data_IF_601296984610
#
_entry.id   IF_601296984610
#
_cell.length_a   1.000
_cell.length_b   1.000
_cell.length_c   1.000
_cell.angle_alpha   90.00
_cell.angle_beta   90.00
_cell.angle_gamma   90.00
#
_symmetry.space_group_name_H-M   'P 1'
#
loop_
_entity.id
_entity.type
_entity.pdbx_description
1 polymer ?
#
# COMPACT_ATOMS: atom_id res chain seq x y z
N UNK A 1 11.51 -5.41 26.03
CA UNK A 1 10.72 -4.76 24.85
C UNK A 1 11.98 -4.74 24.13
N UNK A 2 12.93 -4.07 24.31
CA UNK A 2 13.87 -3.61 22.87
C UNK A 2 14.22 -4.64 22.22
N UNK A 3 13.88 -5.81 22.00
CA UNK A 3 13.98 -7.05 20.80
C UNK A 3 12.98 -7.15 19.89
N UNK A 4 11.50 -6.09 20.47
CA UNK A 4 10.77 -6.18 19.41
C UNK A 4 10.51 -4.83 18.57
N UNK A 5 11.44 -3.81 19.18
CA UNK A 5 11.20 -2.76 18.73
C UNK A 5 11.03 -2.38 16.90
N UNK A 6 11.63 -3.19 16.32
CA UNK A 6 12.22 -3.15 14.83
C UNK A 6 10.74 -3.73 14.32
N UNK A 7 9.84 -4.98 15.32
CA UNK A 7 9.06 -5.51 14.80
C UNK A 7 7.56 -4.45 14.96
N UNK A 8 7.77 -3.49 16.16
CA UNK A 8 6.91 -2.64 16.36
C UNK A 8 6.87 -1.65 15.74
N UNK A 9 7.94 -1.30 14.80
CA UNK A 9 8.02 -0.22 13.93
C UNK A 9 7.30 -0.50 12.74
N UNK A 10 7.70 -1.67 12.31
CA UNK A 10 7.17 -2.74 11.04
C UNK A 10 5.51 -2.66 11.12
N UNK A 11 5.32 -2.68 12.07
CA UNK A 11 3.29 -2.63 12.33
C UNK A 11 3.28 -1.77 12.35
N UNK A 12 3.40 -0.93 12.55
CA UNK A 12 3.17 1.03 13.13
C UNK A 12 3.54 1.80 11.75
N UNK A 13 4.35 1.16 10.65
CA UNK A 13 4.31 1.41 9.70
C UNK A 13 3.31 0.79 8.34
N UNK A 14 2.68 -0.37 8.85
CA UNK A 14 2.09 -1.13 8.13
C UNK A 14 0.45 -0.61 8.19
N UNK A 15 0.51 0.07 9.68
CA UNK A 15 -0.78 0.52 10.07
C UNK A 15 -0.90 1.93 9.17
N UNK A 16 0.06 2.66 8.85
CA UNK A 16 0.12 3.98 8.43
C UNK A 16 0.05 3.56 6.93
N UNK A 17 0.29 2.73 6.66
CA UNK A 17 0.41 2.26 4.93
C UNK A 17 -0.85 2.32 4.95
N UNK A 18 -1.76 1.33 5.78
CA UNK A 18 -3.10 0.91 5.17
C UNK A 18 -4.02 1.79 5.17
N UNK A 19 -3.49 2.95 6.50
CA UNK A 19 -4.84 3.61 6.24
C UNK A 19 -4.66 5.28 5.47
N UNK A 20 -3.36 5.31 4.81
CA UNK A 20 -3.58 5.81 2.99
C UNK A 20 -3.75 5.03 2.48
N UNK A 21 -3.68 4.00 1.72
CA UNK A 21 -4.13 3.20 1.28
C UNK A 21 -5.94 3.42 0.98
N UNK A 22 -6.54 3.15 1.98
CA UNK A 22 -7.83 3.87 2.40
C UNK A 22 -8.48 5.00 2.03
N UNK A 23 -7.83 5.94 2.18
CA UNK A 23 -7.77 7.44 1.59
C UNK A 23 -7.89 7.61 0.14
N UNK A 24 -6.84 7.00 -0.66
CA UNK A 24 -6.60 6.81 -1.77
C UNK A 24 -7.46 6.37 -2.84
N UNK A 25 -8.09 4.88 -2.14
CA UNK A 25 -9.08 4.19 -2.56
C UNK A 25 -10.41 5.21 -2.78
N UNK A 26 -10.84 5.48 -1.50
CA UNK A 26 -11.83 6.46 -1.23
C UNK A 26 -11.36 7.94 -2.68
N UNK A 27 -10.68 8.61 -2.48
CA UNK A 27 -10.29 9.38 -3.06
C UNK A 27 -10.74 9.27 -4.74
N UNK A 28 -9.96 7.92 -5.10
CA UNK A 28 -10.27 7.46 -7.10
C UNK A 28 -11.70 7.16 -6.78
N UNK A 29 -12.84 6.02 -5.87
CA UNK A 29 -14.00 6.41 -5.89
C UNK A 29 -14.53 7.67 -6.26
N UNK A 30 -14.25 8.69 -5.84
CA UNK A 30 -14.85 9.96 -5.79
C UNK A 30 -14.26 10.65 -6.79
N UNK A 31 -13.24 10.42 -7.60
CA UNK A 31 -12.85 11.19 -8.60
C UNK A 31 -13.40 10.15 -9.82
N UNK A 32 -13.32 8.74 -9.89
CA UNK A 32 -13.82 7.92 -10.73
C UNK A 32 -14.56 6.96 -10.40
N UNK A 33 -16.19 7.15 -10.01
CA UNK A 33 -16.95 6.47 -9.44
C UNK A 33 -17.61 5.54 -10.86
N UNK A 34 -17.42 5.65 -12.38
CA UNK A 34 -17.62 4.42 -12.83
C UNK A 34 -16.98 3.45 -13.27
N UNK A 35 -15.63 3.97 -13.15
CA UNK A 35 -14.14 2.92 -13.11
C UNK A 35 -14.27 1.94 -11.77
N UNK A 36 -14.77 2.64 -11.02
CA UNK A 36 -14.42 2.25 -9.41
C UNK A 36 -15.77 1.01 -9.61
N UNK A 37 -16.90 1.44 -9.90
CA UNK A 37 -18.08 0.64 -10.08
C UNK A 37 -17.91 -0.95 -10.89
N UNK A 38 -16.84 -0.64 -12.08
CA UNK A 38 -16.44 -1.59 -12.88
C UNK A 38 -15.68 -2.98 -12.01
N UNK A 39 -14.46 -1.91 -11.25
CA UNK A 39 -13.60 -2.87 -10.40
C UNK A 39 -14.79 -3.56 -9.37
N UNK A 40 -15.64 -3.41 -9.07
CA UNK A 40 -16.36 -4.01 -7.92
C UNK A 40 -17.17 -5.34 -8.73
N UNK A 41 -17.56 -4.98 -10.41
CA UNK A 41 -18.59 -6.05 -11.02
C UNK A 41 -17.82 -7.48 -11.23
N UNK A 42 -16.97 -7.56 -11.48
CA UNK A 42 -15.38 -8.43 -11.46
C UNK A 42 -15.05 -8.76 -10.18
N UNK A 43 -15.24 -8.32 -9.14
CA UNK A 43 -14.66 -9.30 -7.74
C UNK A 43 -15.70 -9.93 -7.30
N UNK A 44 -14.47 -11.46 -6.97
CA UNK A 44 -15.08 -12.70 -6.40
C UNK A 44 -15.77 -12.69 -5.15
N UNK A 45 -15.10 -11.72 -4.01
CA UNK A 45 -15.55 -11.17 -2.70
C UNK A 45 -16.61 -10.10 -3.24
N UNK A 46 -16.93 -9.56 -3.87
CA UNK A 46 -17.58 -8.21 -4.56
C UNK A 46 -16.85 -6.97 -3.73
N UNK A 47 -15.91 -7.07 -3.75
CA UNK A 47 -15.22 -6.05 -3.43
C UNK A 47 -14.12 -5.17 -4.81
N UNK A 48 -14.03 -3.98 -4.36
CA UNK A 48 -13.55 -3.18 -5.53
C UNK A 48 -11.26 -3.64 -5.37
N UNK A 49 -11.28 -3.70 -4.37
CA UNK A 49 -9.78 -3.62 -3.66
C UNK A 49 -8.73 -4.91 -4.35
N UNK A 50 -9.32 -5.90 -4.58
CA UNK A 50 -8.19 -6.81 -5.09
C UNK A 50 -8.30 -6.38 -6.46
N UNK A 51 -8.98 -6.01 -7.47
CA UNK A 51 -9.25 -5.46 -9.05
C UNK A 51 -8.45 -4.10 -8.63
N UNK A 52 -8.83 -3.55 -7.98
CA UNK A 52 -8.10 -2.29 -7.82
C UNK A 52 -6.70 -2.45 -7.85
N UNK A 53 -5.91 -3.09 -6.91
CA UNK A 53 -4.53 -3.26 -6.97
C UNK A 53 -4.11 -3.56 -8.26
N UNK A 54 -4.43 -4.88 -8.85
CA UNK A 54 -4.42 -5.25 -10.46
C UNK A 54 -4.44 -3.83 -11.64
N UNK A 55 -5.47 -2.92 -11.25
CA UNK A 55 -5.57 -1.74 -12.33
C UNK A 55 -4.15 -0.49 -11.97
N UNK A 56 -4.07 -0.54 -10.78
CA UNK A 56 -2.76 0.51 -10.31
C UNK A 56 -1.65 -0.09 -11.12
N UNK A 57 -1.19 -1.14 -11.17
CA UNK A 57 -0.59 -2.14 -12.43
C UNK A 57 -0.37 -2.25 -13.65
N UNK A 58 -1.47 -2.68 -14.17
CA UNK A 58 -1.71 -2.45 -15.86
C UNK A 58 -3.26 -2.02 -16.43
N UNK A 59 -3.79 -1.51 -15.25
CA UNK A 59 -5.24 -0.89 -15.50
C UNK A 59 -5.13 0.61 -16.01
N UNK A 60 -6.30 0.88 -16.07
CA UNK A 60 -7.05 2.36 -15.84
C UNK A 60 -6.48 3.29 -14.65
N UNK A 61 -5.93 2.93 -13.60
CA UNK A 61 -5.18 3.30 -12.46
C UNK A 61 -3.72 3.90 -12.69
N UNK A 62 -3.35 3.06 -13.53
CA UNK A 62 -1.53 2.92 -13.51
C UNK A 62 -1.32 4.10 -14.66
N UNK A 63 -2.39 4.47 -15.38
CA UNK A 63 -2.56 5.30 -16.30
C UNK A 63 -3.01 6.91 -15.79
N UNK A 64 -3.33 7.05 -14.78
CA UNK A 64 -4.00 8.35 -14.16
C UNK A 64 -2.63 8.98 -13.91
N UNK A 65 -2.90 10.27 -14.78
CA UNK A 65 -1.54 11.04 -13.58
C UNK A 65 -2.42 12.24 -12.72
N UNK A 66 -2.91 11.43 -11.79
CA UNK A 66 -3.13 12.05 -10.39
C UNK A 66 -2.33 12.44 -9.46
N UNK A 67 -2.14 13.97 -9.22
CA UNK A 67 -0.67 14.22 -8.18
C UNK A 67 -0.93 13.21 -6.60
N UNK A 68 -2.16 12.99 -6.19
CA UNK A 68 -2.34 12.07 -5.06
C UNK A 68 -1.47 10.56 -4.83
N UNK A 69 -2.33 9.81 -6.33
CA UNK A 69 -1.72 8.81 -6.17
C UNK A 69 -0.31 8.73 -6.88
N UNK A 70 0.28 9.95 -7.50
CA UNK A 70 1.95 9.36 -7.43
C UNK A 70 2.61 9.85 -6.15
N UNK A 71 2.00 10.91 -5.76
CA UNK A 71 2.39 11.33 -4.08
C UNK A 71 2.32 9.60 -3.34
N UNK A 72 1.51 9.05 -3.45
CA UNK A 72 1.41 8.37 -2.39
C UNK A 72 1.85 6.62 -2.70
N UNK A 73 2.12 6.16 -4.38
CA UNK A 73 2.80 5.28 -4.91
C UNK A 73 4.34 5.40 -4.10
N UNK A 74 4.91 6.92 -4.17
CA UNK A 74 6.32 7.30 -3.97
C UNK A 74 6.18 6.98 -2.22
N UNK A 75 5.53 7.39 -1.26
CA UNK A 75 5.25 6.70 -0.49
C UNK A 75 5.30 5.20 0.21
N UNK A 76 4.50 4.26 -0.48
CA UNK A 76 4.60 3.22 -0.76
C UNK A 76 5.90 2.75 -0.64
N UNK A 77 6.80 3.21 -1.75
CA UNK A 77 8.17 2.86 -1.82
C UNK A 77 8.82 2.88 -0.85
N UNK A 78 8.96 3.84 -0.60
CA UNK A 78 9.85 4.65 0.58
C UNK A 78 9.31 3.58 2.07
N UNK A 79 8.24 3.60 1.98
CA UNK A 79 7.82 2.60 3.30
C UNK A 79 8.43 1.37 3.23
N UNK A 80 8.14 0.68 2.08
CA UNK A 80 8.88 -0.72 1.92
C UNK A 80 9.94 -0.74 2.04
N UNK A 81 10.83 0.28 1.55
CA UNK A 81 12.49 -0.04 2.00
C UNK A 81 12.84 0.67 3.12
N UNK A 82 12.25 1.32 3.87
CA UNK A 82 11.99 1.11 5.47
C UNK A 82 11.95 0.14 6.12
N UNK A 83 10.86 -0.99 5.64
CA UNK A 83 10.82 -1.89 6.24
C UNK A 83 11.61 -2.90 5.82
N UNK A 84 12.05 -2.91 4.80
CA UNK A 84 13.32 -4.16 4.15
C UNK A 84 14.44 -3.68 5.00
N UNK A 85 14.91 -2.35 5.00
CA UNK A 85 16.54 -2.06 5.90
C UNK A 85 16.27 -2.18 7.14
N UNK A 86 14.64 -2.07 7.83
CA UNK A 86 14.57 -2.61 9.86
C UNK A 86 14.70 -4.16 9.58
N UNK A 87 14.41 -4.81 9.07
CA UNK A 87 13.98 -6.79 8.54
C UNK A 87 15.48 -6.79 8.57
N UNK A 88 15.96 -6.24 7.50
CA UNK A 88 17.51 -6.80 7.08
C UNK A 88 18.43 -6.36 8.23
N UNK A 89 18.53 -5.60 9.39
CA UNK A 89 19.10 -4.95 10.33
C UNK A 89 19.06 -5.44 11.52
N UNK A 90 17.78 -6.26 11.34
CA UNK A 90 17.00 -7.24 13.01
C UNK A 90 17.95 -8.42 12.32
N UNK A 91 17.65 -9.50 11.30
CA UNK A 91 18.48 -10.34 10.81
C UNK A 91 20.13 -10.31 11.25
N UNK A 92 20.53 -9.34 10.53
CA UNK A 92 22.15 -9.64 10.51
C UNK A 92 22.34 -9.38 12.00
N UNK A 93 21.42 -8.25 13.17
CA UNK A 93 21.93 -8.67 14.38
C UNK A 93 21.76 -9.82 14.86
N UNK A 94 20.50 -10.84 15.00
CA UNK A 94 20.24 -12.24 14.72
C UNK A 94 21.03 -13.32 14.97
N UNK A 95 21.70 -13.00 13.27
CA UNK A 95 22.72 -13.89 12.85
C UNK A 95 24.19 -13.20 13.29
N UNK A 96 24.41 -12.48 13.74
CA UNK A 96 25.78 -11.70 13.82
C UNK A 96 26.30 -12.17 15.90
N UNK A 97 25.12 -12.16 16.41
CA UNK A 97 25.56 -12.34 17.63
C UNK A 97 24.95 -13.69 17.87
#
# INVERSE_FOLDING_TARGET
>A
MEKYIGLIIIVLLLIIQNRYTLHIYQHLAEQHPEQWKKLSQNSLDGTPYANLAESFKDGFFSTINDPKVVRYQKFKTLNLLLMAMITLASLLRGFLI
#
